data_IF_528507255855
#
_entry.id   IF_528507255855
#
_cell.length_a   1.000
_cell.length_b   1.000
_cell.length_c   1.000
_cell.angle_alpha   90.00
_cell.angle_beta   90.00
_cell.angle_gamma   90.00
#
_symmetry.space_group_name_H-M   'P 1'
#
loop_
_entity.id
_entity.type
_entity.pdbx_description
1 polymer ?
#
# COMPACT_ATOMS: atom_id res chain seq x y z
N UNK A 1 -49.71 -60.79 -36.51
CA UNK A 1 -50.58 -60.24 -35.61
C UNK A 1 -50.68 -60.57 -34.33
N UNK A 2 -50.72 -59.11 -33.44
CA UNK A 2 -49.58 -58.30 -33.33
C UNK A 2 -49.84 -58.72 -31.22
N UNK A 3 -48.49 -57.57 -31.16
CA UNK A 3 -48.21 -57.11 -30.22
C UNK A 3 -47.28 -55.93 -30.18
N UNK A 4 -48.22 -54.58 -29.59
CA UNK A 4 -47.74 -53.13 -30.16
C UNK A 4 -47.16 -53.21 -28.12
N UNK A 5 -45.93 -52.69 -29.05
CA UNK A 5 -45.31 -52.24 -27.48
C UNK A 5 -45.11 -50.65 -27.65
N UNK A 6 -45.26 -49.89 -26.65
CA UNK A 6 -45.06 -48.35 -27.41
C UNK A 6 -44.10 -47.95 -26.79
N UNK A 7 -42.98 -47.40 -26.96
CA UNK A 7 -41.90 -46.68 -26.18
C UNK A 7 -42.05 -46.15 -25.34
N UNK A 8 -41.18 -46.36 -24.03
CA UNK A 8 -41.64 -45.30 -22.66
C UNK A 8 -41.16 -43.91 -22.78
N UNK A 9 -42.12 -43.35 -22.70
CA UNK A 9 -42.15 -41.80 -22.40
C UNK A 9 -40.47 -41.00 -21.58
N UNK A 10 -39.88 -40.54 -22.45
CA UNK A 10 -39.11 -39.69 -21.60
C UNK A 10 -39.62 -38.67 -21.32
N UNK A 11 -38.96 -38.80 -19.48
CA UNK A 11 -38.76 -37.59 -18.78
C UNK A 11 -38.37 -36.33 -19.05
N UNK A 12 -38.52 -35.23 -19.06
CA UNK A 12 -37.99 -33.74 -19.53
C UNK A 12 -36.84 -33.72 -18.69
N UNK A 13 -35.31 -33.29 -19.17
CA UNK A 13 -34.09 -33.50 -17.98
C UNK A 13 -34.58 -31.53 -16.94
N UNK A 14 -34.01 -32.13 -15.98
CA UNK A 14 -34.70 -31.02 -14.76
C UNK A 14 -33.71 -29.49 -15.63
N UNK A 15 -34.57 -28.63 -15.85
CA UNK A 15 -34.35 -27.51 -16.34
C UNK A 15 -33.53 -26.45 -15.04
N UNK A 16 -32.26 -26.67 -14.88
CA UNK A 16 -31.10 -25.87 -14.35
C UNK A 16 -31.72 -24.42 -14.56
N UNK A 17 -32.43 -23.74 -13.47
CA UNK A 17 -32.72 -22.25 -13.49
C UNK A 17 -31.26 -21.76 -13.66
N UNK A 18 -30.99 -20.93 -14.08
CA UNK A 18 -29.90 -20.39 -14.43
C UNK A 18 -29.47 -19.32 -12.81
N UNK A 19 -28.71 -19.55 -12.23
CA UNK A 19 -28.16 -19.13 -10.77
C UNK A 19 -27.93 -17.96 -11.40
N UNK A 20 -28.62 -17.01 -11.17
CA UNK A 20 -28.37 -15.19 -11.71
C UNK A 20 -27.44 -15.08 -10.91
N UNK A 21 -25.78 -14.89 -11.11
CA UNK A 21 -24.88 -14.33 -10.34
C UNK A 21 -25.25 -12.52 -9.73
N UNK A 22 -25.32 -13.35 -8.37
CA UNK A 22 -25.25 -11.69 -7.98
C UNK A 22 -24.12 -11.10 -8.27
N UNK A 23 -24.90 -9.22 -8.46
CA UNK A 23 -24.40 -8.40 -8.71
C UNK A 23 -22.56 -7.85 -7.52
N UNK A 24 -21.58 -8.29 -8.29
CA UNK A 24 -20.46 -7.94 -7.22
C UNK A 24 -21.02 -6.94 -5.98
N UNK A 25 -20.95 -7.25 -4.97
CA UNK A 25 -20.99 -6.06 -3.67
C UNK A 25 -20.47 -5.19 -4.01
N UNK A 26 -20.48 -4.22 -3.58
CA UNK A 26 -19.86 -2.83 -3.75
C UNK A 26 -18.62 -2.67 -2.23
N UNK A 27 -17.75 -2.82 -2.59
CA UNK A 27 -16.46 -2.49 -1.89
C UNK A 27 -16.87 -1.14 -1.43
N UNK A 28 -16.41 -1.30 0.00
CA UNK A 28 -16.99 0.16 0.96
C UNK A 28 -15.54 0.97 1.07
N UNK A 29 -15.72 2.14 1.21
CA UNK A 29 -14.29 3.06 1.53
C UNK A 29 -13.54 2.35 2.13
N UNK A 30 -13.74 2.30 3.32
CA UNK A 30 -12.87 1.58 4.57
C UNK A 30 -12.35 0.60 4.15
N UNK A 31 -12.89 -0.41 3.13
CA UNK A 31 -12.15 -1.46 2.66
C UNK A 31 -11.37 -1.28 1.99
N UNK A 32 -11.67 0.15 1.00
CA UNK A 32 -10.55 -0.11 -0.15
C UNK A 32 -9.26 0.83 0.70
N UNK A 33 -9.30 1.51 1.35
CA UNK A 33 -8.48 2.52 2.44
C UNK A 33 -7.43 0.84 3.08
N UNK A 34 -7.82 0.02 3.67
CA UNK A 34 -7.34 -1.21 3.98
C UNK A 34 -6.77 -1.91 3.04
N UNK A 35 -7.05 -2.36 1.78
CA UNK A 35 -6.74 -3.02 0.86
C UNK A 35 -5.33 -2.15 0.56
N UNK A 36 -6.07 -0.82 0.30
CA UNK A 36 -4.54 -0.05 -0.57
C UNK A 36 -3.20 -0.07 0.07
N UNK A 37 -3.52 -0.16 2.09
CA UNK A 37 -2.54 0.35 3.19
C UNK A 37 -1.46 -1.49 2.80
N UNK A 38 -2.42 -2.61 2.95
CA UNK A 38 -1.62 -3.82 2.65
C UNK A 38 -1.23 -4.02 1.57
N UNK A 39 -1.51 -3.50 0.28
CA UNK A 39 -0.99 -3.75 -0.79
C UNK A 39 0.44 -2.59 -1.04
N UNK A 40 0.61 -1.32 -0.31
CA UNK A 40 1.56 -0.63 -0.53
C UNK A 40 2.84 -1.67 0.76
N UNK A 41 2.17 -2.06 1.79
CA UNK A 41 3.11 -2.61 2.58
C UNK A 41 3.30 -4.14 2.24
N UNK A 42 2.72 -4.69 1.42
CA UNK A 42 2.99 -5.75 0.42
C UNK A 42 4.39 -5.62 -0.79
N UNK A 43 4.20 -4.42 -1.43
CA UNK A 43 4.90 -3.98 -1.86
C UNK A 43 6.68 -3.79 -1.26
N UNK A 44 6.63 -3.16 -0.10
CA UNK A 44 7.55 -2.58 0.45
C UNK A 44 8.59 -3.71 1.20
N UNK A 45 7.55 -5.10 1.20
CA UNK A 45 8.43 -5.97 2.11
C UNK A 45 8.63 -7.27 0.48
N UNK A 46 8.34 -6.82 -0.14
CA UNK A 46 8.61 -7.12 -1.63
C UNK A 46 9.96 -6.84 -2.56
N UNK A 47 10.08 -5.85 -2.07
CA UNK A 47 11.19 -4.98 -3.13
C UNK A 47 12.16 -4.71 -2.12
N UNK A 48 11.88 -4.25 -0.65
CA UNK A 48 12.58 -3.73 0.36
C UNK A 48 13.01 -4.76 1.60
N UNK A 49 12.07 -5.72 1.75
CA UNK A 49 11.93 -6.70 2.97
C UNK A 49 12.15 -6.00 4.35
N UNK A 50 11.12 -4.57 3.74
CA UNK A 50 10.97 -3.76 4.72
C UNK A 50 10.56 -4.47 6.28
N UNK A 51 9.29 -5.17 6.29
CA UNK A 51 9.04 -5.70 8.00
C UNK A 51 9.73 -6.73 8.33
N UNK A 52 10.76 -7.26 7.46
CA UNK A 52 11.82 -8.18 8.21
C UNK A 52 12.62 -7.08 8.67
N UNK A 53 13.19 -6.42 7.97
CA UNK A 53 14.37 -5.32 8.28
C UNK A 53 13.72 -4.66 9.41
N UNK A 54 12.68 -4.26 9.45
CA UNK A 54 12.42 -3.32 11.08
C UNK A 54 12.17 -4.55 12.48
N UNK A 55 11.52 -5.91 11.80
CA UNK A 55 11.51 -6.84 12.76
C UNK A 55 12.90 -7.46 13.43
N UNK A 56 13.91 -7.29 12.66
CA UNK A 56 15.05 -7.86 12.74
C UNK A 56 15.65 -7.40 14.48
N UNK A 57 15.72 -8.12 15.48
CA UNK A 57 16.13 -7.94 16.55
C UNK A 57 17.69 -7.61 16.66
N UNK A 58 18.45 -8.07 15.65
CA UNK A 58 19.93 -7.77 15.22
C UNK A 58 20.46 -6.27 14.88
N UNK A 59 19.26 -5.34 14.64
CA UNK A 59 19.36 -3.88 14.01
C UNK A 59 19.25 -3.21 15.66
N UNK A 60 19.02 -3.98 17.07
CA UNK A 60 18.87 -3.29 18.20
C UNK A 60 19.67 -3.97 19.05
N UNK A 61 20.86 -5.29 18.69
CA UNK A 61 21.65 -5.60 19.00
C UNK A 61 23.06 -4.93 19.73
N UNK A 62 23.62 -4.95 20.39
CA UNK A 62 24.77 -4.08 20.82
C UNK A 62 25.97 -4.86 19.79
N UNK A 63 25.81 -6.16 19.70
CA UNK A 63 26.65 -6.91 19.26
C UNK A 63 26.67 -6.40 17.12
N UNK A 64 25.82 -5.84 16.97
CA UNK A 64 25.47 -5.50 15.48
C UNK A 64 26.71 -4.43 14.93
N UNK A 65 27.42 -4.46 14.27
CA UNK A 65 28.27 -3.18 14.08
C UNK A 65 27.81 -2.28 12.92
N UNK A 66 28.09 -0.80 13.35
CA UNK A 66 27.65 0.56 12.03
C UNK A 66 27.83 -0.79 10.89
N UNK A 67 28.85 -0.98 9.87
CA UNK A 67 28.98 -1.45 8.80
C UNK A 67 28.37 -2.20 8.65
N UNK A 68 27.40 -3.32 9.20
CA UNK A 68 26.52 -4.11 8.91
C UNK A 68 24.96 -4.09 8.82
N UNK A 69 24.85 -2.65 10.20
CA UNK A 69 23.70 -1.87 9.82
C UNK A 69 23.41 -1.14 8.79
N UNK A 70 24.47 -0.18 8.10
CA UNK A 70 24.75 0.17 6.99
C UNK A 70 24.45 -0.39 5.82
N UNK A 71 24.95 -1.74 5.87
CA UNK A 71 24.74 -2.44 4.78
C UNK A 71 23.70 -2.69 4.78
N UNK A 72 22.87 -3.36 5.75
CA UNK A 72 21.05 -3.77 5.71
C UNK A 72 20.56 -2.61 5.06
N UNK A 73 20.64 -1.79 5.82
CA UNK A 73 19.99 -0.14 5.40
C UNK A 73 20.10 0.02 4.00
N UNK A 74 21.40 0.04 3.64
CA UNK A 74 21.40 0.45 1.96
C UNK A 74 20.36 -0.37 0.81
N UNK A 75 20.42 -1.62 1.36
CA UNK A 75 19.63 -2.75 1.14
C UNK A 75 17.98 -2.68 1.00
N UNK A 76 17.55 -2.31 2.31
CA UNK A 76 16.46 -1.71 2.48
C UNK A 76 15.99 -0.52 1.37
N UNK A 77 16.60 0.12 1.58
CA UNK A 77 16.64 2.02 1.07
C UNK A 77 16.51 1.52 -0.60
N UNK A 78 17.12 0.67 -0.96
CA UNK A 78 17.19 0.91 -2.29
C UNK A 78 15.69 0.01 -2.79
N UNK A 79 15.30 -1.09 -2.25
CA UNK A 79 13.89 -1.53 -2.26
C UNK A 79 13.45 -0.49 -1.97
N UNK A 80 13.08 0.44 -1.09
CA UNK A 80 11.75 1.12 -0.70
C UNK A 80 11.83 2.25 -1.72
N UNK A 81 13.06 2.51 -2.00
CA UNK A 81 13.34 3.79 -3.11
C UNK A 81 12.47 3.43 -4.62
N UNK A 82 12.64 2.39 -4.77
CA UNK A 82 12.06 1.60 -6.11
C UNK A 82 10.80 1.34 -5.99
N UNK A 83 10.04 1.20 -4.95
CA UNK A 83 8.47 1.53 -4.73
C UNK A 83 7.70 2.24 -5.16
N UNK A 84 8.73 3.48 -4.21
CA UNK A 84 8.15 5.02 -4.36
C UNK A 84 8.29 5.38 -6.12
N UNK A 85 9.55 4.76 -6.57
CA UNK A 85 9.54 5.41 -7.93
C UNK A 85 8.71 5.17 -8.73
N UNK A 86 8.49 3.49 -8.70
CA UNK A 86 7.45 2.89 -9.64
C UNK A 86 5.90 3.41 -9.26
N UNK A 87 5.66 3.63 -8.29
CA UNK A 87 4.17 3.79 -8.12
C UNK A 87 3.69 4.99 -7.56
N UNK A 88 4.53 5.97 -6.62
CA UNK A 88 4.40 7.16 -6.39
C UNK A 88 4.89 8.25 -6.86
N UNK A 89 4.26 9.43 -7.41
CA UNK A 89 5.10 10.54 -8.21
C UNK A 89 4.94 11.74 -6.95
N UNK A 90 5.67 12.04 -6.16
CA UNK A 90 5.94 12.88 -5.01
C UNK A 90 6.66 14.53 -5.39
N UNK A 91 6.03 15.40 -4.58
CA UNK A 91 6.43 16.98 -4.45
C UNK A 91 7.00 17.31 -3.42
N UNK A 92 7.80 18.38 -3.23
CA UNK A 92 7.66 18.92 -1.94
C UNK A 92 6.25 19.85 -1.95
N UNK A 93 5.82 19.73 -0.46
CA UNK A 93 4.65 20.95 -0.17
C UNK A 93 4.99 22.18 -0.47
N UNK A 94 6.63 22.35 0.08
CA UNK A 94 6.93 23.81 0.44
C UNK A 94 7.82 23.79 -0.71
N UNK A 95 8.50 24.41 -1.92
CA UNK A 95 9.92 24.06 -3.19
C UNK A 95 11.11 24.51 -2.06
N UNK A 96 11.29 25.58 -1.16
CA UNK A 96 12.18 25.45 -0.91
C UNK A 96 12.48 24.59 -0.01
N UNK A 97 14.60 24.63 0.28
CA UNK A 97 15.55 24.42 0.95
C UNK A 97 15.09 24.13 2.32
N UNK A 98 15.26 23.03 2.82
CA UNK A 98 15.68 22.63 4.21
C UNK A 98 16.32 23.57 4.70
N UNK A 99 16.50 24.34 6.28
CA UNK A 99 16.49 25.33 6.56
C UNK A 99 16.69 26.75 6.12
N UNK A 100 16.02 27.51 4.58
CA UNK A 100 15.48 28.04 4.37
C UNK A 100 14.69 29.03 5.15
N UNK A 101 15.10 30.15 5.00
CA UNK A 101 13.72 31.18 5.50
C UNK A 101 12.62 31.11 4.99
N UNK A 102 11.40 31.15 5.21
CA UNK A 102 9.99 31.10 4.92
C UNK A 102 9.24 32.39 5.41
N UNK A 103 8.15 32.11 4.48
CA UNK A 103 6.96 33.01 4.64
C UNK A 103 5.72 32.34 4.40
N UNK A 104 4.95 32.10 5.58
CA UNK A 104 3.69 31.42 5.89
C UNK A 104 2.29 32.62 5.68
N UNK A 105 1.91 32.15 4.44
CA UNK A 105 0.93 33.40 3.97
C UNK A 105 -0.23 33.21 5.22
N UNK A 106 -1.10 34.02 5.52
CA UNK A 106 -2.44 34.41 6.12
C UNK A 106 -3.40 33.62 5.30
N UNK A 107 -4.11 32.03 6.25
CA UNK A 107 -4.85 31.47 5.40
C UNK A 107 -4.49 30.28 4.82
N UNK A 108 -2.88 29.65 5.52
CA UNK A 108 -2.13 28.63 4.56
C UNK A 108 -3.34 27.42 5.29
N UNK A 109 -3.11 26.13 4.58
CA UNK A 109 -3.48 25.06 4.93
C UNK A 109 -2.82 24.16 5.86
N UNK A 110 -3.83 23.54 7.20
CA UNK A 110 -3.14 23.13 8.38
C UNK A 110 -2.37 22.10 7.92
N UNK A 111 -3.28 21.70 7.27
CA UNK A 111 -3.36 19.75 6.23
C UNK A 111 -1.57 19.99 5.44
N UNK A 112 -1.29 20.91 5.42
CA UNK A 112 0.15 21.17 4.35
C UNK A 112 0.93 21.85 5.43
N UNK A 113 0.73 22.51 5.92
CA UNK A 113 1.73 23.39 6.63
C UNK A 113 1.37 22.95 8.18
N UNK A 114 2.10 22.73 8.90
CA UNK A 114 2.25 22.54 10.57
C UNK A 114 3.33 23.72 10.93
N UNK A 115 3.05 24.90 11.83
CA UNK A 115 3.77 25.73 12.45
C UNK A 115 4.49 24.99 13.28
N UNK A 116 5.67 25.18 13.95
CA UNK A 116 6.62 24.55 14.98
C UNK A 116 6.90 26.22 16.20
N UNK A 117 6.37 26.18 17.10
CA UNK A 117 6.55 27.11 17.98
C UNK A 117 5.00 27.74 18.31
N UNK A 118 5.63 29.04 19.06
CA UNK A 118 4.24 30.07 19.47
C UNK A 118 4.17 30.94 18.39
N UNK A 119 3.11 30.93 17.33
CA UNK A 119 2.95 31.79 16.37
C UNK A 119 1.94 32.93 16.78
N UNK A 120 2.77 34.05 17.43
CA UNK A 120 2.56 35.51 17.87
C UNK A 120 2.21 36.18 16.85
N UNK A 121 1.09 36.91 17.21
CA UNK A 121 0.16 37.97 15.91
C UNK A 121 -0.15 37.21 14.86
N UNK A 122 -0.76 38.11 13.41
CA UNK A 122 -1.24 37.85 12.37
C UNK A 122 -0.37 37.18 11.44
N UNK A 123 -0.52 36.35 10.34
CA UNK A 123 -0.03 35.93 9.57
C UNK A 123 0.17 37.05 8.49
N UNK A 124 1.27 37.21 8.07
CA UNK A 124 2.25 36.04 7.46
C UNK A 124 3.47 35.25 8.38
N UNK A 125 3.67 34.29 9.14
CA UNK A 125 4.68 33.90 9.70
C UNK A 125 5.63 33.60 9.11
N UNK A 126 6.64 34.36 9.35
CA UNK A 126 8.44 33.99 9.20
C UNK A 126 8.94 32.94 10.47
N UNK A 127 9.57 31.85 9.22
CA UNK A 127 10.42 30.98 10.06
C UNK A 127 11.12 30.55 9.08
N UNK A 128 12.06 29.42 9.63
CA UNK A 128 12.87 28.30 9.15
C UNK A 128 11.77 27.30 8.63
N UNK A 129 12.61 26.64 7.16
CA UNK A 129 11.61 25.41 6.82
C UNK A 129 12.46 24.20 7.60
N UNK A 130 12.12 23.61 8.05
CA UNK A 130 12.43 22.43 8.94
C UNK A 130 12.43 21.03 8.02
N UNK A 131 11.29 21.26 7.40
CA UNK A 131 10.93 20.11 6.50
C UNK A 131 9.90 20.42 5.71
N UNK A 132 10.20 20.14 4.63
CA UNK A 132 9.41 20.38 3.23
C UNK A 132 8.38 19.95 2.97
N UNK A 133 7.49 18.73 3.67
CA UNK A 133 6.53 18.01 3.49
C UNK A 133 6.83 16.89 2.40
N UNK A 134 5.56 16.33 2.33
CA UNK A 134 5.93 15.62 0.46
C UNK A 134 4.15 15.81 0.10
N UNK A 135 4.12 15.51 -0.84
CA UNK A 135 2.45 15.99 -1.27
C UNK A 135 2.37 14.41 -2.67
N UNK A 136 2.02 13.34 -2.42
CA UNK A 136 1.74 12.99 -3.86
C UNK A 136 1.07 13.20 -5.07
N UNK A 137 1.56 13.46 -6.21
CA UNK A 137 1.03 13.90 -7.14
C UNK A 137 0.40 12.86 -7.61
N UNK A 138 0.43 11.50 -7.54
CA UNK A 138 -0.37 10.57 -8.80
C UNK A 138 0.61 9.35 -7.98
N UNK A 139 -0.62 8.28 -7.77
CA UNK A 139 -0.57 7.27 -7.15
C UNK A 139 -0.91 5.43 -8.04
N UNK A 140 0.01 5.15 -8.55
CA UNK A 140 -0.15 3.96 -9.28
C UNK A 140 -0.44 2.48 -8.81
N UNK A 141 -1.04 2.29 -8.11
CA UNK A 141 -0.91 0.94 -6.58
C UNK A 141 -1.17 -0.12 -8.39
N UNK A 142 -0.99 -1.41 -8.17
CA UNK A 142 -0.84 -2.53 -8.98
C UNK A 142 -2.53 -2.81 -8.36
N UNK A 143 -3.22 -3.66 -9.38
CA UNK A 143 -4.36 -4.14 -8.75
C UNK A 143 -4.19 -5.29 -8.03
N UNK A 144 -4.81 -6.11 -6.62
CA UNK A 144 -4.43 -7.11 -6.46
C UNK A 144 -5.88 -8.20 -6.88
N UNK A 145 -5.05 -9.49 -7.55
CA UNK A 145 -6.28 -10.35 -7.84
C UNK A 145 -7.46 -10.75 -6.84
N UNK A 146 -7.89 -11.16 -7.51
CA UNK A 146 -9.25 -11.80 -6.78
C UNK A 146 -8.96 -12.56 -5.80
N UNK A 147 -9.62 -12.83 -4.98
CA UNK A 147 -9.58 -14.32 -4.54
C UNK A 147 -7.91 -14.54 -3.44
N UNK A 148 -6.99 -13.76 -3.54
CA UNK A 148 -5.95 -13.60 -2.76
C UNK A 148 -6.30 -12.71 -1.18
N UNK A 149 -5.76 -13.79 -0.09
CA UNK A 149 -6.12 -13.44 1.15
C UNK A 149 -5.19 -12.06 1.23
N UNK A 150 -5.67 -10.90 1.24
CA UNK A 150 -5.55 -9.93 1.15
C UNK A 150 -4.13 -9.23 2.81
N UNK A 151 -4.63 -10.03 3.69
CA UNK A 151 -3.57 -9.92 4.60
C UNK A 151 -2.49 -11.09 4.98
N UNK A 152 -2.39 -11.02 3.75
CA UNK A 152 -1.29 -12.37 3.89
C UNK A 152 -0.07 -11.65 2.82
N UNK A 153 0.65 -10.51 3.57
CA UNK A 153 1.41 -9.13 2.66
C UNK A 153 2.77 -10.42 2.05
N UNK A 154 3.20 -10.96 2.40
CA UNK A 154 4.30 -11.96 1.83
C UNK A 154 3.68 -13.64 2.60
N UNK A 155 3.90 -14.46 0.95
CA UNK A 155 3.67 -15.87 1.46
C UNK A 155 4.73 -16.39 2.23
N UNK A 156 4.59 -17.75 3.25
CA UNK A 156 6.50 -18.18 3.80
C UNK A 156 6.27 -19.17 2.51
N UNK A 157 7.66 -19.23 2.13
CA UNK A 157 8.00 -20.07 1.05
C UNK A 157 9.06 -21.32 1.58
N UNK A 158 8.32 -22.51 1.41
CA UNK A 158 8.55 -23.53 1.59
C UNK A 158 9.63 -24.70 0.66
N UNK A 159 10.76 -25.10 0.90
CA UNK A 159 11.62 -26.04 -0.13
C UNK A 159 11.30 -27.33 0.02
N UNK A 160 10.83 -27.97 -0.76
CA UNK A 160 10.57 -29.27 -1.12
C UNK A 160 11.70 -30.11 -0.77
N UNK A 161 11.99 -31.17 0.00
CA UNK A 161 13.07 -32.09 0.07
C UNK A 161 12.78 -33.37 -0.64
N UNK A 162 13.27 -33.44 -1.77
CA UNK A 162 12.98 -34.55 -2.79
C UNK A 162 13.31 -36.11 -2.06
#
# INVERSE_FOLDING_TARGET
>A
LPESTEPPKQLPPPEVKPVEKAPPAKVSVAQHQKDGALALLALLQREGRFVDFVRDPGMTDAATTDADIGAAVRAVHRGCLKVMEQYLSLEPVMPQDEEAKVSVPKGFDPSEIRLIGEAKGEAPYKGTLRHKGWRVVEAKLPTLAEGVDRMVIAPAEVELSA
#
